data_IF_887352332584
#
_entry.id   IF_887352332584
#
_cell.length_a   1.000
_cell.length_b   1.000
_cell.length_c   1.000
_cell.angle_alpha   90.00
_cell.angle_beta   90.00
_cell.angle_gamma   90.00
#
_symmetry.space_group_name_H-M   'P 1'
#
loop_
_entity.id
_entity.type
_entity.pdbx_description
1 polymer ?
#
# COMPACT_ATOMS: atom_id res chain seq x y z
N UNK A 1 -8.63 16.58 1.13
CA UNK A 1 -8.31 15.54 1.46
C UNK A 1 -6.97 15.35 1.16
N UNK A 2 -6.19 15.00 1.96
CA UNK A 2 -4.86 14.94 1.79
C UNK A 2 -4.51 13.11 1.64
N UNK A 3 -3.47 12.98 0.58
CA UNK A 3 -2.98 11.22 0.98
C UNK A 3 -1.49 11.11 1.38
N UNK A 4 -1.50 10.25 1.75
CA UNK A 4 -0.23 9.42 2.50
C UNK A 4 0.26 8.40 1.68
N UNK A 5 1.43 8.31 0.94
CA UNK A 5 1.52 7.06 0.27
C UNK A 5 2.18 6.30 0.56
N UNK A 6 2.37 4.69 1.18
CA UNK A 6 3.19 3.68 1.65
C UNK A 6 3.49 2.95 0.39
N UNK A 7 4.22 2.35 0.29
CA UNK A 7 4.98 1.36 -0.50
C UNK A 7 5.46 0.18 0.29
N UNK A 8 5.55 -1.31 -0.63
CA UNK A 8 6.40 -2.10 -0.31
C UNK A 8 6.95 -3.42 -1.57
N UNK A 9 7.55 -3.81 -1.22
CA UNK A 9 7.88 -5.07 -2.00
C UNK A 9 7.56 -5.97 -1.99
N UNK A 10 6.64 -6.67 -3.00
CA UNK A 10 6.43 -8.58 -3.36
C UNK A 10 7.67 -9.18 -2.79
N UNK A 11 7.24 -10.42 -2.62
CA UNK A 11 8.14 -11.65 -2.34
C UNK A 11 8.90 -11.77 -4.16
N UNK A 12 8.36 -11.30 -5.27
CA UNK A 12 8.18 -11.21 -6.54
C UNK A 12 9.36 -10.08 -7.00
N UNK A 13 9.61 -9.18 -5.99
CA UNK A 13 10.02 -8.13 -5.85
C UNK A 13 9.29 -6.97 -7.23
N UNK A 14 7.76 -7.35 -7.30
CA UNK A 14 7.07 -6.24 -7.61
C UNK A 14 7.61 -4.99 -6.46
N UNK A 15 6.69 -4.11 -7.04
CA UNK A 15 6.90 -2.56 -6.02
C UNK A 15 5.58 -2.19 -5.77
N UNK A 16 4.64 -2.10 -4.50
CA UNK A 16 3.34 -2.54 -4.23
C UNK A 16 3.33 -1.11 -3.71
N UNK A 17 2.86 -0.23 -4.13
CA UNK A 17 2.20 0.97 -3.47
C UNK A 17 0.71 1.09 -3.22
N UNK A 18 0.18 2.11 -1.88
CA UNK A 18 -0.92 2.39 -1.61
C UNK A 18 -0.96 3.31 -1.53
N UNK A 19 -2.27 4.53 -1.76
CA UNK A 19 -2.39 5.51 -1.04
C UNK A 19 -3.68 5.78 -0.38
N UNK A 20 -3.54 5.86 1.01
CA UNK A 20 -4.00 6.18 2.27
C UNK A 20 -4.78 7.71 2.34
N UNK A 21 -6.43 7.95 2.90
CA UNK A 21 -6.75 8.91 3.02
C UNK A 21 -6.36 9.27 4.72
N UNK A 22 -6.59 10.52 5.00
CA UNK A 22 -6.29 10.75 6.73
C UNK A 22 -6.97 9.92 7.31
N UNK A 23 -8.03 8.84 6.81
CA UNK A 23 -8.75 7.97 8.03
C UNK A 23 -8.19 6.67 7.90
N UNK A 24 -6.73 6.86 7.33
CA UNK A 24 -6.29 5.75 7.01
C UNK A 24 -6.71 4.43 6.36
N UNK A 25 -7.64 5.14 5.58
CA UNK A 25 -8.37 4.16 4.51
C UNK A 25 -7.68 4.08 2.97
N UNK A 26 -7.29 2.88 2.49
CA UNK A 26 -6.69 3.04 1.65
C UNK A 26 -8.06 3.59 -0.22
N UNK A 27 -7.62 4.40 -0.40
CA UNK A 27 -8.09 4.87 -1.87
C UNK A 27 -7.76 4.39 -3.26
N UNK A 28 -6.58 3.43 -3.27
CA UNK A 28 -5.74 2.99 -4.57
C UNK A 28 -5.35 2.23 -4.24
N UNK A 29 -5.14 1.13 -5.14
CA UNK A 29 -3.69 0.40 -5.10
C UNK A 29 -2.82 0.12 -6.07
N UNK A 30 -1.89 0.18 -6.16
CA UNK A 30 -1.21 -0.56 -7.36
C UNK A 30 0.31 -1.27 -7.91
N UNK A 31 0.70 -1.59 -8.53
CA UNK A 31 2.02 -2.04 -9.00
C UNK A 31 2.34 -1.51 -9.95
N UNK A 32 3.93 -0.58 -9.42
CA UNK A 32 4.42 0.42 -9.58
C UNK A 32 5.88 -0.36 -11.54
N UNK A 33 5.23 -1.32 -11.96
CA UNK A 33 6.15 -2.10 -12.99
C UNK A 33 6.98 -1.10 -14.09
N UNK A 34 7.96 -0.40 -13.47
CA UNK A 34 9.16 0.32 -13.81
C UNK A 34 9.78 -0.03 -14.85
N UNK A 35 9.76 -1.53 -15.00
CA UNK A 35 10.14 -2.48 -16.42
C UNK A 35 9.80 -1.68 -17.45
N UNK A 36 7.91 -1.96 -17.44
CA UNK A 36 7.64 -1.36 -18.65
C UNK A 36 6.02 -0.15 -18.48
N UNK A 37 7.01 0.53 -17.56
CA UNK A 37 6.49 2.26 -17.98
C UNK A 37 4.72 2.39 -17.22
N UNK A 38 4.77 1.09 -16.41
CA UNK A 38 2.89 1.30 -16.31
C UNK A 38 2.41 0.89 -15.20
N UNK A 39 1.61 0.94 -14.70
CA UNK A 39 0.74 0.54 -13.49
C UNK A 39 -0.25 -0.49 -13.73
N UNK A 40 -0.12 -1.56 -12.69
CA UNK A 40 -0.90 -2.28 -12.77
C UNK A 40 -2.17 -2.21 -11.52
N UNK A 41 -3.29 -2.42 -11.69
CA UNK A 41 -3.82 -2.77 -10.68
C UNK A 41 -3.79 -3.34 -9.51
N UNK A 42 -3.74 -3.66 -7.88
CA UNK A 42 -3.39 -4.24 -7.41
C UNK A 42 -4.09 -3.81 -6.10
N UNK A 43 -5.10 -4.80 -6.06
CA UNK A 43 -6.27 -4.32 -4.60
C UNK A 43 -5.40 -4.37 -3.94
N UNK A 44 -5.77 -3.02 -2.47
CA UNK A 44 -5.13 -2.97 -1.50
C UNK A 44 -6.44 -2.58 -0.12
N UNK A 45 -5.94 -3.02 1.21
CA UNK A 45 -6.89 -2.52 1.97
C UNK A 45 -5.99 -2.59 3.11
N UNK A 46 -7.29 -1.68 3.88
CA UNK A 46 -5.72 -1.34 5.27
C UNK A 46 -7.02 -1.40 6.54
N UNK A 47 -6.00 -2.35 7.53
CA UNK A 47 -6.75 -2.20 9.09
C UNK A 47 -5.85 -1.62 10.21
N UNK A 48 -6.58 -0.60 10.30
CA UNK A 48 -6.24 -0.15 11.98
C UNK A 48 -6.09 -1.07 13.07
N UNK A 49 -4.58 -1.21 13.86
CA UNK A 49 -4.37 -1.39 15.16
C UNK A 49 -4.76 -1.18 16.09
N UNK A 50 -5.33 -2.09 17.28
CA UNK A 50 -5.54 -1.52 18.57
C UNK A 50 -5.22 -0.25 19.24
N UNK A 51 -3.91 -0.09 19.18
CA UNK A 51 -3.74 1.41 19.42
C UNK A 51 -3.44 2.17 18.67
N UNK A 52 -3.57 2.24 17.46
CA UNK A 52 -4.00 3.36 16.20
C UNK A 52 -2.54 3.88 15.92
N UNK A 53 -1.26 3.47 16.73
CA UNK A 53 -0.05 4.01 16.18
C UNK A 53 0.36 3.65 15.02
N UNK A 54 -0.24 1.92 14.43
CA UNK A 54 0.32 1.59 13.33
C UNK A 54 -1.04 0.87 12.37
N UNK A 55 -0.59 0.71 10.89
CA UNK A 55 -1.38 0.41 10.25
C UNK A 55 -0.77 -0.90 9.48
N UNK A 56 -1.75 -1.79 9.01
CA UNK A 56 -1.49 -2.67 8.37
C UNK A 56 -2.18 -2.65 6.93
N UNK A 57 -1.38 -3.15 6.06
CA UNK A 57 -2.03 -2.63 4.42
C UNK A 57 -1.69 -3.84 3.96
N UNK A 58 -2.37 -4.50 3.18
CA UNK A 58 -2.55 -5.85 2.26
C UNK A 58 -2.55 -5.09 1.08
N UNK A 59 -1.82 -5.90 0.22
CA UNK A 59 -2.25 -5.79 -1.05
C UNK A 59 -2.20 -7.87 -1.88
N UNK A 60 -3.31 -7.51 -2.87
CA UNK A 60 -3.41 -8.73 -4.02
C UNK A 60 -2.13 -8.28 -5.03
N UNK A 61 -1.38 -9.05 -5.22
CA UNK A 61 0.06 -8.51 -5.86
C UNK A 61 -0.35 -9.08 -7.52
N UNK A 62 -0.70 -8.48 -8.95
CA UNK A 62 -0.96 -8.75 -9.82
C UNK A 62 -0.27 -9.42 -10.96
N UNK A 63 0.94 -9.16 -10.13
CA UNK A 63 2.30 -10.11 -10.87
C UNK A 63 2.19 -11.56 -10.69
N UNK A 64 2.25 -11.86 -9.00
CA UNK A 64 2.38 -13.03 -9.10
C UNK A 64 1.30 -13.82 -8.13
N UNK A 65 0.20 -13.36 -7.97
CA UNK A 65 -0.80 -13.23 -7.69
C UNK A 65 -0.97 -13.95 -6.24
N UNK A 66 0.02 -13.70 -5.29
CA UNK A 66 0.15 -13.16 -3.93
C UNK A 66 -0.13 -12.17 -3.29
N UNK A 67 -0.54 -12.52 -1.67
CA UNK A 67 -1.11 -11.62 -1.02
C UNK A 67 0.04 -10.87 0.02
N UNK A 68 0.27 -9.97 0.03
CA UNK A 68 1.25 -8.97 0.75
C UNK A 68 0.65 -8.16 1.79
N UNK A 69 1.22 -8.40 2.71
CA UNK A 69 1.20 -7.79 4.12
C UNK A 69 1.98 -7.08 4.71
N UNK A 70 2.16 -5.81 4.69
CA UNK A 70 2.97 -4.87 5.56
C UNK A 70 2.15 -3.94 7.07
N UNK A 71 2.99 -3.73 7.45
CA UNK A 71 2.77 -2.90 9.02
C UNK A 71 3.58 -1.58 8.62
N UNK A 72 2.60 -0.53 8.97
CA UNK A 72 3.35 0.92 8.71
C UNK A 72 3.32 2.00 10.09
N UNK A 73 3.96 2.77 11.10
CA UNK A 73 4.08 3.66 11.76
C UNK A 73 3.27 4.57 11.10
N UNK A 74 1.84 5.33 12.01
CA UNK A 74 1.63 6.24 11.63
C UNK A 74 2.02 7.50 11.61
N UNK A 75 2.89 7.59 12.48
CA UNK A 75 3.92 8.82 12.57
C UNK A 75 4.68 9.17 11.38
N UNK A 76 5.25 7.89 10.44
CA UNK A 76 6.24 7.98 9.57
C UNK A 76 4.88 8.47 8.17
N UNK A 77 4.05 8.44 8.03
CA UNK A 77 2.98 9.05 7.15
C UNK A 77 2.97 10.04 6.87
N UNK A 78 3.73 10.13 5.61
CA UNK A 78 3.40 11.78 4.56
C UNK A 78 2.47 11.86 4.26
N UNK A 79 1.89 13.08 4.30
CA UNK A 79 0.41 13.28 3.86
C UNK A 79 1.04 14.88 2.72
N UNK A 80 0.53 14.53 1.66
CA UNK A 80 0.35 15.47 0.30
C UNK A 80 -0.79 15.92 0.20
#
# INVERSE_FOLDING_TARGET
MKIARVESRCECQAQLVAELDEARVVVRGFVNDRARGRELLAPANATKKIDDKQVDVGWSCPVCTRNTLRTFNVEALAYH
#
